data_IF_580463735246
#
_entry.id   IF_580463735246
#
_cell.length_a   1.000
_cell.length_b   1.000
_cell.length_c   1.000
_cell.angle_alpha   90.00
_cell.angle_beta   90.00
_cell.angle_gamma   90.00
#
_symmetry.space_group_name_H-M   'P 1'
#
loop_
_entity.id
_entity.type
_entity.pdbx_description
1 polymer ?
#
# COMPACT_ATOMS: atom_id res chain seq x y z
N UNK A 1 9.74 -12.94 -10.32
CA UNK A 1 9.85 -11.68 -10.48
C UNK A 1 10.33 -10.82 -9.33
N UNK A 2 11.34 -9.60 -9.31
CA UNK A 2 12.01 -8.98 -8.04
C UNK A 2 11.18 -9.35 -7.00
N UNK A 3 11.84 -9.23 -5.72
CA UNK A 3 11.41 -9.50 -4.64
C UNK A 3 11.03 -7.87 -4.29
N UNK A 4 9.76 -7.30 -3.77
CA UNK A 4 9.71 -5.97 -2.89
C UNK A 4 10.66 -5.92 -2.30
N UNK A 5 11.36 -4.70 -2.41
CA UNK A 5 12.30 -4.17 -1.67
C UNK A 5 11.73 -3.05 -0.61
N UNK A 6 11.72 -3.47 0.52
CA UNK A 6 10.95 -3.05 1.65
C UNK A 6 10.81 -1.62 2.47
N UNK A 7 12.31 -1.02 1.91
CA UNK A 7 12.58 0.22 2.10
C UNK A 7 12.57 1.18 1.28
N UNK A 8 12.56 0.92 -0.13
CA UNK A 8 11.89 1.44 -0.94
C UNK A 8 10.55 1.84 -1.15
N UNK A 9 9.75 0.36 -0.77
CA UNK A 9 8.14 0.53 -0.39
C UNK A 9 7.92 1.60 0.79
N UNK A 10 8.39 1.56 1.85
CA UNK A 10 7.89 2.28 3.02
C UNK A 10 8.59 3.94 2.21
N UNK A 11 9.30 4.29 1.46
CA UNK A 11 9.70 5.88 1.06
C UNK A 11 8.41 5.87 -0.10
N UNK A 12 8.46 4.70 -0.98
CA UNK A 12 7.33 5.21 -1.81
C UNK A 12 5.75 5.40 -0.60
N UNK A 13 5.31 5.33 -0.02
CA UNK A 13 4.50 5.12 0.67
C UNK A 13 4.38 6.37 1.36
N UNK A 14 5.41 6.87 1.97
CA UNK A 14 5.64 8.12 2.70
C UNK A 14 5.76 9.24 1.71
N UNK A 15 5.73 8.91 0.54
CA UNK A 15 5.94 10.65 -0.83
C UNK A 15 4.64 10.03 -0.95
N UNK A 16 3.68 9.54 -1.39
CA UNK A 16 2.35 8.90 -1.56
C UNK A 16 1.26 9.90 -0.42
N UNK A 17 1.98 9.45 0.98
CA UNK A 17 0.86 9.79 2.12
C UNK A 17 1.18 11.54 1.61
N UNK A 18 2.41 12.17 1.61
CA UNK A 18 2.69 13.48 1.65
C UNK A 18 1.95 13.87 0.45
N UNK A 19 1.96 13.46 -0.81
CA UNK A 19 0.97 13.76 -2.26
C UNK A 19 -0.48 13.81 -1.99
N UNK A 20 -0.89 13.11 -1.19
CA UNK A 20 -2.70 13.25 -0.75
C UNK A 20 -2.49 14.00 -0.10
N UNK A 21 -1.86 14.23 1.07
CA UNK A 21 -2.12 15.47 1.99
C UNK A 21 -1.61 16.76 2.17
N UNK A 22 -0.79 17.03 0.65
CA UNK A 22 -0.61 18.17 -0.24
C UNK A 22 -1.99 18.64 -0.56
N UNK A 23 -2.95 17.54 -1.56
CA UNK A 23 -4.60 18.29 -2.37
C UNK A 23 -5.40 18.37 -1.63
N UNK A 24 -5.15 17.74 0.00
CA UNK A 24 -6.21 18.03 0.97
C UNK A 24 -6.20 18.78 2.20
N UNK A 25 -5.14 19.59 1.71
CA UNK A 25 -4.43 20.92 2.91
C UNK A 25 -5.00 21.49 2.38
N UNK A 26 -6.22 22.70 2.97
CA UNK A 26 -6.25 23.90 2.36
C UNK A 26 -5.96 24.90 2.49
N UNK A 27 -4.52 24.84 2.80
CA UNK A 27 -3.80 26.39 3.25
C UNK A 27 -2.37 26.00 3.02
N UNK A 28 -1.89 26.27 1.40
CA UNK A 28 -0.82 26.13 0.47
C UNK A 28 0.31 26.75 1.40
N UNK A 29 0.19 27.41 2.31
CA UNK A 29 1.11 28.19 2.66
C UNK A 29 1.88 27.75 4.07
N UNK A 30 1.57 26.42 4.36
CA UNK A 30 2.57 25.80 5.28
C UNK A 30 3.53 25.05 5.13
N UNK A 31 4.54 24.67 5.26
CA UNK A 31 5.36 23.40 5.22
C UNK A 31 4.03 21.90 5.18
N UNK A 32 4.45 21.18 3.69
CA UNK A 32 4.32 20.15 4.04
C UNK A 32 3.86 19.47 5.08
N UNK A 33 2.76 18.84 5.33
CA UNK A 33 2.81 18.03 6.65
C UNK A 33 3.44 16.65 6.38
N UNK A 34 4.58 16.05 6.99
CA UNK A 34 5.17 15.09 7.06
C UNK A 34 4.86 14.21 7.90
N UNK A 35 3.91 13.13 7.60
CA UNK A 35 3.63 12.54 8.33
C UNK A 35 4.74 11.34 9.07
N UNK A 36 4.85 11.06 10.09
CA UNK A 36 5.35 10.02 11.10
C UNK A 36 4.64 8.89 10.98
N UNK A 37 3.35 8.91 11.37
CA UNK A 37 2.34 7.24 11.58
C UNK A 37 1.41 7.59 10.50
N UNK A 38 0.82 6.65 10.45
CA UNK A 38 -0.71 6.20 9.74
C UNK A 38 -1.75 6.65 10.16
N UNK A 39 -1.61 6.92 11.53
CA UNK A 39 -2.77 7.92 12.28
C UNK A 39 -2.59 9.47 12.05
N UNK A 40 -1.42 9.91 11.17
CA UNK A 40 -0.99 11.44 10.54
C UNK A 40 -1.85 11.18 9.57
N UNK A 41 -2.15 10.26 8.95
CA UNK A 41 -2.92 10.23 7.54
C UNK A 41 -4.26 10.18 7.53
N UNK A 42 -5.08 10.81 7.28
CA UNK A 42 -6.77 11.08 7.40
C UNK A 42 -7.10 9.84 6.42
N UNK A 43 -8.62 9.19 6.85
CA UNK A 43 -8.92 8.03 6.83
C UNK A 43 -9.19 7.67 5.08
N UNK A 44 -9.52 9.39 4.61
CA UNK A 44 -9.28 9.50 2.99
C UNK A 44 -7.93 9.05 2.06
N UNK A 45 -7.12 9.31 2.98
CA UNK A 45 -5.80 9.18 2.54
C UNK A 45 -4.82 7.50 2.34
N UNK A 46 -5.21 7.24 3.43
CA UNK A 46 -4.84 5.86 3.49
C UNK A 46 -5.59 4.98 2.49
N UNK A 47 -7.30 5.40 2.30
CA UNK A 47 -8.04 4.88 1.28
C UNK A 47 -6.93 5.19 -0.30
N UNK A 48 -6.83 6.00 -0.40
CA UNK A 48 -6.17 6.47 -1.78
C UNK A 48 -5.16 5.86 -1.88
N UNK A 49 -4.21 5.82 -0.88
CA UNK A 49 -2.93 4.85 -1.31
C UNK A 49 -2.78 3.85 -1.31
N UNK A 50 -3.98 3.15 -0.29
CA UNK A 50 -4.43 1.87 -0.87
C UNK A 50 -4.72 1.52 -2.38
N UNK A 51 -5.34 1.86 -2.57
CA UNK A 51 -5.62 1.85 -4.12
C UNK A 51 -4.59 2.29 -5.10
N UNK A 52 -4.22 2.63 -4.78
CA UNK A 52 -2.96 3.29 -5.57
C UNK A 52 -1.74 1.93 -5.46
N UNK A 53 -1.49 1.14 -4.25
CA UNK A 53 -0.66 -0.04 -4.20
C UNK A 53 -1.30 -1.23 -4.89
N UNK A 54 -2.71 -1.26 -4.77
CA UNK A 54 -3.44 -2.35 -5.75
C UNK A 54 -3.33 -2.05 -6.92
N UNK A 55 -3.14 -1.17 -7.68
CA UNK A 55 -2.51 -0.69 -9.28
C UNK A 55 -1.53 -1.26 -9.35
N UNK A 56 -0.49 -0.63 -8.76
CA UNK A 56 0.69 -0.93 -8.50
C UNK A 56 1.22 -2.19 -8.98
N UNK A 57 0.77 -3.04 -7.65
CA UNK A 57 1.46 -4.45 -7.61
C UNK A 57 -0.09 -5.33 -7.86
N UNK A 58 -0.99 -4.88 -8.74
CA UNK A 58 -2.19 -5.80 -9.08
C UNK A 58 -2.70 -6.50 -8.15
N UNK A 59 -3.12 -6.31 -7.50
CA UNK A 59 -3.30 -7.21 -5.66
C UNK A 59 -4.61 -6.40 -5.17
N UNK A 60 -5.80 -7.30 -4.35
CA UNK A 60 -6.50 -6.79 -3.79
C UNK A 60 -6.59 -6.35 -2.31
N UNK A 61 -6.30 -4.96 -1.69
CA UNK A 61 -5.89 -4.94 -0.58
C UNK A 61 -6.82 -4.08 0.28
N UNK A 62 -7.82 -3.39 -0.14
CA UNK A 62 -8.74 -2.54 0.70
C UNK A 62 -9.70 -3.46 1.42
N UNK A 63 -9.98 -4.49 0.83
CA UNK A 63 -11.02 -5.56 1.43
C UNK A 63 -10.27 -6.21 2.86
N UNK A 64 -8.89 -5.97 2.28
CA UNK A 64 -7.92 -6.99 3.22
C UNK A 64 -7.62 -5.80 4.66
N UNK A 65 -8.00 -4.69 4.87
CA UNK A 65 -7.33 -3.81 5.39
C UNK A 65 -8.29 -3.54 6.89
N UNK A 66 -9.12 -4.37 6.71
CA UNK A 66 -9.88 -4.75 8.09
C UNK A 66 -8.93 -5.50 9.02
N UNK A 67 -8.37 -6.47 8.33
CA UNK A 67 -6.95 -6.92 8.69
C UNK A 67 -6.15 -6.27 9.86
N UNK A 68 -5.51 -5.36 9.09
CA UNK A 68 -4.83 -4.42 9.40
C UNK A 68 -4.79 -3.90 11.11
N UNK A 69 -4.09 -4.24 11.58
CA UNK A 69 -3.79 -3.69 13.16
C UNK A 69 -2.36 -2.78 13.61
N UNK A 70 -1.64 -2.42 12.18
CA UNK A 70 -0.53 -1.74 12.53
C UNK A 70 -0.91 0.23 12.73
N UNK A 71 0.37 0.57 13.02
CA UNK A 71 -0.04 1.87 13.02
C UNK A 71 1.19 2.66 12.41
N UNK A 72 2.13 2.20 12.62
CA UNK A 72 3.51 2.74 11.31
C UNK A 72 3.70 2.27 9.98
N UNK A 73 4.10 2.98 8.81
CA UNK A 73 4.23 2.83 8.02
C UNK A 73 4.84 1.68 7.69
N UNK A 74 5.85 1.12 8.46
CA UNK A 74 6.30 0.00 8.74
C UNK A 74 5.74 -1.38 8.64
N UNK A 75 4.79 -1.37 9.56
CA UNK A 75 3.46 -2.07 9.58
C UNK A 75 2.68 -2.22 8.44
N UNK A 76 2.60 -0.99 8.08
CA UNK A 76 1.70 -1.45 6.45
C UNK A 76 2.33 -2.07 5.45
N UNK A 77 3.93 -1.52 5.29
CA UNK A 77 5.07 -2.22 4.06
C UNK A 77 4.93 -3.34 4.69
N UNK A 78 5.29 -3.95 5.70
CA UNK A 78 4.86 -5.84 6.07
C UNK A 78 3.43 -6.25 5.52
N UNK A 79 2.62 -5.28 6.02
CA UNK A 79 1.35 -5.53 5.88
C UNK A 79 1.01 -6.17 3.96
N UNK A 80 1.46 -5.00 3.15
CA UNK A 80 1.50 -5.09 2.08
C UNK A 80 2.27 -5.96 1.15
N UNK A 81 3.53 -5.90 1.46
CA UNK A 81 4.57 -7.55 1.04
C UNK A 81 3.70 -8.64 1.13
N UNK A 82 3.26 -9.02 2.70
CA UNK A 82 2.84 -10.09 2.73
C UNK A 82 1.63 -10.66 2.04
N UNK A 83 0.77 -9.77 1.68
CA UNK A 83 -0.50 -9.47 0.44
C UNK A 83 0.15 -9.66 -1.01
N UNK A 84 0.91 -9.27 -1.37
CA UNK A 84 1.79 -9.17 -2.73
C UNK A 84 2.05 -10.53 -2.54
N UNK A 85 2.69 -11.53 -1.92
CA UNK A 85 3.69 -12.80 -1.76
C UNK A 85 2.40 -13.70 -2.04
N UNK A 86 1.34 -13.51 -1.25
CA UNK A 86 0.30 -14.80 -1.24
C UNK A 86 -0.39 -14.20 -2.23
N UNK A 87 -0.94 -12.86 -3.12
CA UNK A 87 -1.57 -13.16 -4.19
C UNK A 87 -0.68 -13.93 -5.54
N UNK A 88 0.42 -13.42 -6.06
CA UNK A 88 1.26 -14.21 -6.48
C UNK A 88 1.70 -15.63 -6.26
N UNK A 89 1.00 -16.16 -4.75
CA UNK A 89 0.97 -17.51 -4.96
C UNK A 89 -0.52 -18.48 -5.75
N UNK A 90 -1.43 -17.18 -5.87
CA UNK A 90 -2.96 -17.76 -6.19
C UNK A 90 -2.76 -17.39 -7.94
N UNK A 91 -2.15 -16.43 -8.86
CA UNK A 91 -2.29 -16.35 -9.43
C UNK A 91 -1.05 -17.45 -10.49
N UNK A 92 -0.05 -17.60 -9.76
CA UNK A 92 0.96 -19.07 -10.19
C UNK A 92 0.40 -20.59 -10.03
N UNK A 93 -0.95 -20.81 -9.13
CA UNK A 93 -1.45 -21.71 -9.52
C UNK A 93 -2.59 -21.97 -10.15
N UNK A 94 -3.23 -20.67 -10.33
CA UNK A 94 -4.27 -20.90 -12.01
C UNK A 94 -4.04 -21.06 -13.28
N UNK A 95 -2.68 -20.43 -13.08
CA UNK A 95 -1.75 -20.76 -15.02
C UNK A 95 -0.99 -21.75 -14.47
N UNK A 96 -1.00 -23.13 -13.52
CA UNK A 96 -0.16 -23.78 -13.55
C UNK A 96 -1.21 -24.63 -14.03
N UNK A 97 -3.06 -24.55 -14.01
CA UNK A 97 -3.91 -25.66 -14.38
C UNK A 97 -4.20 -25.92 -15.63
N UNK A 98 -3.27 -26.04 -16.55
CA UNK A 98 -3.88 -26.94 -18.23
C UNK A 98 -4.54 -27.80 -17.39
N UNK A 99 -5.65 -28.22 -18.10
CA UNK A 99 -6.23 -29.67 -17.89
C UNK A 99 -5.94 -30.80 -19.31
N UNK A 100 -4.61 -30.95 -19.24
CA UNK A 100 -4.32 -32.21 -20.32
C UNK A 100 -5.27 -33.39 -20.23
N UNK A 101 -6.50 -33.08 -21.39
CA UNK A 101 -6.76 -34.76 -21.91
C UNK A 101 -8.36 -34.32 -22.58
#
# INVERSE_FOLDING_TARGET
MPSIDRDELIAQIKIQAMTVLMFTHSEPQYDLPEPEQMEDIGSFAVVQLTLMLEDLYSVELLEQMVDFKGGSFEDFADFIIERVEKGQDRVENEQGAVPGA
#
